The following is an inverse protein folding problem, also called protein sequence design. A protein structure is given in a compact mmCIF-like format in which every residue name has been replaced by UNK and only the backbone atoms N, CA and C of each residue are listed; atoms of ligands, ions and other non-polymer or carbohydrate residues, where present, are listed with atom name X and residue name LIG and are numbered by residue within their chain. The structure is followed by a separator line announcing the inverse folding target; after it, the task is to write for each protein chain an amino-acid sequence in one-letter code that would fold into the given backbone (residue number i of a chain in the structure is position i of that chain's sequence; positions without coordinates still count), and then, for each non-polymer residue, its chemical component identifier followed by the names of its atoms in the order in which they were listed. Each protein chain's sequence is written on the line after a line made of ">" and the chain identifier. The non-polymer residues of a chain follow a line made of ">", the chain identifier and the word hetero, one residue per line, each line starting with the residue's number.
data_IF_205215291154
#
_entry.id   IF_205215291154
#
_cell.length_a   1.000
_cell.length_b   1.000
_cell.length_c   1.000
_cell.angle_alpha   90.00
_cell.angle_beta   90.00
_cell.angle_gamma   90.00
#
_symmetry.space_group_name_H-M   'P 1'
#
loop_
_entity.id
_entity.type
_entity.pdbx_description
1 polymer ?
#
# COMPACT_ATOMS: atom_id res chain seq x y z
N UNK A 1 -6.17 12.08 -17.81
CA UNK A 1 -5.94 11.67 -15.89
C UNK A 1 -6.24 9.97 -16.14
N UNK A 2 -5.99 9.43 -15.16
CA UNK A 2 -5.81 7.70 -15.10
C UNK A 2 -6.77 7.68 -13.48
N UNK A 3 -7.66 6.73 -13.90
CA UNK A 3 -8.55 6.48 -13.06
C UNK A 3 -7.91 5.17 -12.68
N UNK A 4 -8.14 5.00 -11.41
CA UNK A 4 -7.60 3.81 -10.56
C UNK A 4 -8.85 3.07 -9.33
N UNK A 5 -9.17 1.98 -9.21
CA UNK A 5 -10.13 1.73 -8.67
C UNK A 5 -9.29 1.02 -7.13
N UNK A 6 -9.99 1.22 -5.81
CA UNK A 6 -9.46 1.12 -4.91
C UNK A 6 -9.84 -0.20 -4.29
N UNK A 7 -9.25 -1.69 -4.01
CA UNK A 7 -9.82 -2.46 -3.46
C UNK A 7 -10.49 -2.57 -2.26
N UNK A 8 -9.87 -1.94 -1.27
CA UNK A 8 -10.56 -1.38 -0.04
C UNK A 8 -12.40 -0.72 -0.20
N UNK A 9 -12.29 -0.37 -1.17
CA UNK A 9 -14.10 -0.55 -1.75
C UNK A 9 -14.87 -1.84 -1.64
N UNK A 10 -14.18 -2.85 -1.63
CA UNK A 10 -14.84 -3.75 -1.51
C UNK A 10 -14.83 -4.85 -0.35
N UNK A 11 -13.95 -3.99 0.94
CA UNK A 11 -13.66 -5.06 2.07
C UNK A 11 -14.87 -5.92 2.82
N UNK A 12 -16.01 -5.49 2.16
CA UNK A 12 -17.23 -6.21 3.19
C UNK A 12 -17.85 -7.33 2.20
N UNK A 13 -17.22 -7.71 0.80
CA UNK A 13 -18.01 -8.47 -0.30
C UNK A 13 -16.91 -9.15 -0.29
N UNK A 14 -17.14 -10.67 -0.82
CA UNK A 14 -16.53 -12.32 -1.27
C UNK A 14 -16.20 -11.55 -2.26
N UNK A 15 -15.03 -11.11 -3.31
CA UNK A 15 -15.04 -10.86 -4.43
C UNK A 15 -13.66 -11.53 -4.76
N UNK A 16 -13.35 -12.17 -5.55
CA UNK A 16 -11.48 -12.48 -6.35
C UNK A 16 -10.90 -10.88 -6.42
N UNK A 17 -9.74 -10.94 -6.62
CA UNK A 17 -8.81 -9.93 -7.01
C UNK A 17 -9.31 -10.00 -8.43
N UNK A 18 -9.21 -11.16 -9.18
CA UNK A 18 -9.71 -11.00 -10.37
C UNK A 18 -10.99 -10.74 -11.06
N UNK A 19 -12.30 -11.09 -10.09
CA UNK A 19 -13.25 -10.29 -10.40
C UNK A 19 -13.22 -8.56 -10.46
N UNK A 20 -12.48 -8.51 -9.42
CA UNK A 20 -12.32 -7.01 -9.39
C UNK A 20 -11.31 -6.50 -10.82
N UNK A 21 -10.40 -6.93 -11.07
CA UNK A 21 -9.57 -6.19 -12.21
C UNK A 21 -10.36 -6.41 -13.32
N UNK A 22 -11.25 -7.60 -13.59
CA UNK A 22 -12.17 -7.69 -14.44
C UNK A 22 -13.13 -6.92 -14.76
N UNK A 23 -14.00 -6.39 -13.80
CA UNK A 23 -14.35 -5.34 -13.46
C UNK A 23 -14.02 -4.17 -14.12
N UNK A 24 -13.16 -3.91 -13.59
CA UNK A 24 -12.00 -2.64 -13.43
C UNK A 24 -11.60 -2.46 -15.14
N UNK A 25 -11.22 -3.39 -15.76
CA UNK A 25 -10.97 -3.15 -16.93
C UNK A 25 -11.97 -2.68 -17.60
N UNK A 26 -13.09 -3.82 -17.47
CA UNK A 26 -14.59 -3.48 -18.13
C UNK A 26 -15.04 -2.55 -18.24
N UNK A 27 -15.08 -1.80 -16.96
CA UNK A 27 -15.19 0.34 -16.82
C UNK A 27 -14.01 0.89 -16.95
N UNK A 28 -13.34 0.82 -18.12
CA UNK A 28 -12.09 1.93 -18.24
C UNK A 28 -11.37 2.45 -16.85
N UNK A 29 -11.68 1.98 -16.12
CA UNK A 29 -9.87 1.77 -14.76
C UNK A 29 -8.74 1.52 -15.53
N UNK A 30 -7.87 2.59 -15.40
CA UNK A 30 -6.58 1.91 -15.87
C UNK A 30 -5.35 1.85 -14.76
N UNK A 31 -5.93 1.38 -13.71
CA UNK A 31 -5.10 0.78 -12.26
C UNK A 31 -5.96 0.26 -11.22
N UNK A 32 -5.25 -0.15 -10.32
CA UNK A 32 -5.91 -0.89 -8.99
C UNK A 32 -5.09 -0.08 -7.89
N UNK A 33 -5.64 0.74 -7.11
CA UNK A 33 -4.58 0.64 -6.10
C UNK A 33 -5.04 -0.48 -4.73
N UNK A 34 -4.06 -0.83 -4.62
CA UNK A 34 -4.38 -2.49 -3.87
C UNK A 34 -4.08 -2.19 -2.11
N UNK A 35 -5.14 -2.74 -1.09
CA UNK A 35 -4.79 -2.83 -0.22
C UNK A 35 -3.91 -3.28 0.01
N UNK A 36 -3.14 -3.60 1.37
CA UNK A 36 -1.87 -4.03 1.96
C UNK A 36 -2.65 -5.42 2.42
N UNK A 37 -3.46 -5.35 2.94
CA UNK A 37 -4.38 -7.02 3.80
C UNK A 37 -4.48 -7.81 2.58
N UNK A 38 -5.25 -6.73 1.12
CA UNK A 38 -5.22 -8.10 0.15
C UNK A 38 -3.84 -8.40 -0.43
N UNK A 39 -3.01 -7.65 -0.58
CA UNK A 39 -1.63 -8.14 -1.29
C UNK A 39 -1.06 -9.32 -0.22
N UNK A 40 -1.41 -8.94 0.95
CA UNK A 40 -0.61 -9.92 1.65
C UNK A 40 -1.05 -11.37 1.72
N UNK A 41 -2.52 -11.13 1.74
CA UNK A 41 -3.15 -12.57 1.74
C UNK A 41 -2.79 -13.31 0.23
N UNK A 42 -2.44 -12.70 -0.74
CA UNK A 42 -2.25 -13.60 -2.11
C UNK A 42 -0.65 -13.84 -2.01
N UNK A 43 0.11 -13.84 -1.18
CA UNK A 43 1.57 -13.94 -0.85
C UNK A 43 2.16 -15.28 -1.23
N UNK A 44 1.30 -16.40 -1.24
CA UNK A 44 1.67 -17.21 -1.56
C UNK A 44 1.35 -17.86 -2.65
N UNK A 45 0.38 -16.99 -3.81
CA UNK A 45 0.01 -17.31 -4.93
C UNK A 45 1.11 -16.46 -5.76
N UNK A 46 2.38 -17.17 -6.31
CA UNK A 46 3.02 -16.58 -7.02
C UNK A 46 3.56 -16.15 -8.02
N UNK A 47 2.07 -16.30 -8.77
CA UNK A 47 1.18 -15.74 -10.12
C UNK A 47 0.50 -14.60 -10.05
N UNK A 48 0.49 -14.24 -9.31
CA UNK A 48 -0.48 -13.10 -8.72
C UNK A 48 0.78 -11.77 -8.47
N UNK A 49 0.93 -11.04 -9.72
CA UNK A 49 1.92 -10.22 -9.73
C UNK A 49 1.46 -8.58 -10.33
N UNK A 50 2.36 -8.10 -10.71
CA UNK A 50 2.47 -6.53 -11.97
C UNK A 50 1.93 -7.41 -13.14
N UNK A 51 2.90 -8.23 -14.09
CA UNK A 51 2.52 -8.84 -15.07
C UNK A 51 1.24 -9.53 -15.26
N UNK A 52 0.64 -10.31 -13.87
CA UNK A 52 -0.79 -10.45 -13.75
C UNK A 52 -1.64 -9.52 -13.88
N UNK A 53 -1.57 -8.83 -13.80
CA UNK A 53 -2.32 -7.46 -13.37
C UNK A 53 -2.75 -6.70 -14.97
N UNK A 54 -1.14 -6.82 -15.33
CA UNK A 54 -0.84 -5.88 -17.15
C UNK A 54 -1.63 -6.97 -17.68
N UNK A 55 -1.52 -8.22 -17.47
CA UNK A 55 -2.72 -9.12 -18.80
C UNK A 55 -4.29 -8.46 -18.87
N UNK A 56 -4.70 -7.70 -17.34
CA UNK A 56 -6.23 -6.85 -17.50
C UNK A 56 -5.97 -5.41 -18.12
N UNK A 57 -4.98 -5.27 -18.76
CA UNK A 57 -4.70 -3.96 -19.14
C UNK A 57 -4.74 -3.05 -18.12
N UNK A 58 -3.97 -3.48 -16.87
CA UNK A 58 -4.62 -2.57 -15.68
C UNK A 58 -2.98 -2.42 -14.82
N UNK A 59 -2.82 -1.41 -14.39
CA UNK A 59 -1.58 -1.85 -13.29
C UNK A 59 -1.68 -1.18 -11.89
N UNK A 60 -0.95 -1.53 -10.70
CA UNK A 60 -0.72 -1.23 -9.57
C UNK A 60 -0.25 0.19 -9.50
N UNK A 61 -0.93 1.70 -9.20
CA UNK A 61 0.06 2.22 -9.15
C UNK A 61 0.34 2.60 -7.34
N UNK A 62 -0.20 1.77 -6.43
CA UNK A 62 0.24 2.14 -5.28
C UNK A 62 -0.37 1.07 -4.20
N UNK A 63 0.25 0.86 -3.39
CA UNK A 63 -0.20 0.20 -2.29
C UNK A 63 -0.69 0.49 -1.09
N UNK A 64 -1.69 0.38 -0.68
CA UNK A 64 -2.22 1.28 0.61
C UNK A 64 -2.33 0.39 2.11
N UNK A 65 -1.46 0.70 3.13
CA UNK A 65 -1.63 0.19 4.16
C UNK A 65 -1.32 0.93 5.26
N UNK A 66 -1.37 0.84 6.62
CA UNK A 66 -0.87 1.35 8.03
C UNK A 66 0.32 0.72 8.39
N UNK A 67 1.29 2.04 8.32
CA UNK A 67 2.51 1.88 9.41
C UNK A 67 2.41 2.01 10.54
N UNK A 68 3.02 1.08 11.49
CA UNK A 68 3.23 1.66 13.22
C UNK A 68 3.88 2.60 13.31
N UNK A 69 3.57 3.45 12.97
CA UNK A 69 4.13 4.81 13.03
C UNK A 69 4.26 5.48 14.98
N UNK A 70 3.66 4.37 15.73
CA UNK A 70 3.19 4.88 17.31
C UNK A 70 3.71 3.85 18.25
N UNK A 71 4.44 2.68 17.27
CA UNK A 71 5.15 1.90 18.24
C UNK A 71 6.98 1.88 17.82
N UNK A 72 7.03 0.40 18.12
CA UNK A 72 8.70 0.31 18.46
C UNK A 72 9.20 0.97 17.04
N UNK A 73 10.80 0.73 16.97
CA UNK A 73 11.34 0.97 15.66
C UNK A 73 11.40 -0.48 14.92
N UNK A 74 11.77 -1.15 15.76
CA UNK A 74 11.63 -2.84 14.95
C UNK A 74 10.61 -2.99 14.32
N UNK A 75 9.28 -2.56 14.85
CA UNK A 75 7.84 -2.92 14.11
C UNK A 75 7.69 -2.14 13.16
N UNK A 76 8.07 -1.08 13.10
CA UNK A 76 8.09 -0.29 11.96
C UNK A 76 8.98 -0.38 10.85
N UNK A 77 10.35 -0.69 11.12
CA UNK A 77 10.76 -1.18 10.06
C UNK A 77 10.80 -2.76 9.17
N UNK A 78 10.49 -3.50 10.28
CA UNK A 78 9.46 -4.78 9.67
C UNK A 78 8.47 -4.64 8.58
N UNK A 79 7.50 -4.01 9.21
CA UNK A 79 6.23 -3.50 8.44
C UNK A 79 6.85 -2.75 7.14
N UNK A 80 7.30 -1.83 6.93
CA UNK A 80 8.05 -0.96 6.18
C UNK A 80 8.49 -1.79 4.74
N UNK A 81 9.46 -2.54 5.11
CA UNK A 81 10.50 -3.51 4.37
C UNK A 81 9.13 -4.83 4.09
N UNK A 82 8.14 -5.07 4.56
CA UNK A 82 7.28 -5.76 4.23
C UNK A 82 6.44 -5.51 3.10
N UNK A 83 5.91 -4.01 3.36
CA UNK A 83 5.13 -3.32 2.51
C UNK A 83 5.54 -2.79 1.22
N UNK A 84 7.18 -2.21 1.58
CA UNK A 84 7.37 -2.22 0.22
C UNK A 84 7.86 -3.47 -0.62
N UNK A 85 8.27 -4.63 -0.23
CA UNK A 85 8.70 -5.85 -0.86
C UNK A 85 7.14 -6.16 -1.63
N UNK A 86 5.95 -6.34 -0.79
CA UNK A 86 4.47 -6.42 -1.55
C UNK A 86 4.71 -5.17 -2.62
N UNK A 87 4.82 -4.31 -2.39
CA UNK A 87 4.59 -2.94 -3.73
C UNK A 87 5.60 -3.41 -4.94
N UNK A 88 6.75 -3.89 -4.75
CA UNK A 88 7.76 -4.38 -5.58
C UNK A 88 7.07 -5.32 -6.54
N UNK A 89 6.67 -6.25 -5.84
CA UNK A 89 5.76 -7.60 -6.46
C UNK A 89 4.95 -7.26 -7.15
N UNK A 90 4.01 -6.11 -6.90
CA UNK A 90 2.78 -5.62 -7.65
C UNK A 90 3.00 -4.47 -8.45
N UNK A 91 4.65 -4.27 -8.95
CA UNK A 91 5.38 -3.12 -9.87
C UNK A 91 4.94 -1.85 -9.19
N UNK A 92 4.42 -1.22 -8.28
CA UNK A 92 3.55 0.00 -7.50
C UNK A 92 5.22 0.25 -7.00
N UNK A 93 5.20 1.24 -6.95
CA UNK A 93 6.47 2.67 -6.43
C UNK A 93 5.83 3.42 -5.45
N UNK A 94 4.67 3.62 -5.02
CA UNK A 94 4.14 4.31 -4.49
C UNK A 94 3.65 3.38 -3.23
N UNK A 95 3.96 3.38 -1.64
CA UNK A 95 2.89 3.57 -0.65
C UNK A 95 2.42 3.91 0.12
N UNK A 96 0.56 3.69 0.75
CA UNK A 96 0.36 4.93 1.16
C UNK A 96 0.45 4.44 2.81
N UNK A 97 0.34 5.47 3.81
CA UNK A 97 -0.06 5.27 5.28
C UNK A 97 -0.41 6.12 5.70
N UNK A 98 -0.77 6.84 6.99
CA UNK A 98 -1.08 7.69 7.74
C UNK A 98 -0.04 8.21 8.70
N UNK A 99 0.01 9.30 8.93
CA UNK A 99 0.92 9.81 10.00
C UNK A 99 0.47 10.14 11.25
N UNK A 100 0.07 9.03 12.05
CA UNK A 100 -0.46 8.50 13.13
C UNK A 100 -1.49 8.64 13.18
N UNK A 101 -2.60 8.49 14.38
CA UNK A 101 -3.57 7.78 14.91
C UNK A 101 -4.66 9.27 15.63
N UNK A 102 -4.03 9.83 15.99
CA UNK A 102 -4.41 11.35 16.97
C UNK A 102 -4.33 12.46 15.39
N UNK A 103 -5.38 13.33 16.24
CA UNK A 103 -5.41 14.18 15.25
C UNK A 103 -4.48 15.83 15.62
N UNK A 104 -4.00 15.89 15.05
CA UNK A 104 -2.33 17.11 14.79
C UNK A 104 -2.92 17.97 16.21
N UNK A 105 -4.39 18.42 16.16
CA UNK A 105 -4.90 19.46 17.61
C UNK A 105 -4.88 18.77 18.96
N UNK A 106 -4.62 17.30 18.90
CA UNK A 106 -4.28 16.60 20.13
C UNK A 106 -3.22 16.14 20.56
N UNK A 107 -1.62 16.11 19.35
CA UNK A 107 -0.75 15.61 19.51
C UNK A 107 0.53 16.83 20.27
N UNK A 108 0.79 15.94 21.17
CA UNK A 108 1.56 17.19 21.66
C UNK A 108 2.76 17.57 20.98
N UNK A 109 3.70 18.64 20.96
CA UNK A 109 4.78 18.66 20.40
C UNK A 109 5.97 17.19 20.33
N UNK A 110 5.98 16.55 21.28
CA UNK A 110 7.19 15.68 21.55
C UNK A 110 6.39 14.26 20.64
N UNK A 111 5.35 13.84 20.79
CA UNK A 111 4.60 13.05 19.85
C UNK A 111 4.89 13.57 18.32
N UNK A 112 4.31 15.01 18.28
CA UNK A 112 5.14 15.30 16.63
C UNK A 112 6.12 14.82 16.14
N UNK A 113 7.01 15.11 16.89
CA UNK A 113 9.10 15.06 16.44
C UNK A 113 9.23 13.95 16.19
N UNK A 114 8.22 12.60 17.40
CA UNK A 114 8.68 11.69 17.29
C UNK A 114 7.60 10.57 15.66
N UNK A 115 6.83 11.19 15.48
CA UNK A 115 6.17 10.78 14.50
C UNK A 115 6.65 10.92 13.43
N UNK A 116 7.52 12.27 13.19
CA UNK A 116 8.03 12.96 12.30
C UNK A 116 9.33 12.34 11.69
N UNK A 117 10.11 12.10 12.94
CA UNK A 117 11.73 11.41 12.74
C UNK A 117 11.51 9.46 12.24
N UNK A 118 10.22 9.22 12.90
CA UNK A 118 9.79 7.64 12.14
C UNK A 118 9.43 7.78 11.01
N UNK A 119 8.57 8.48 10.52
CA UNK A 119 7.86 8.91 9.27
C UNK A 119 8.99 8.87 8.15
N UNK A 120 10.73 10.05 8.64
CA UNK A 120 11.63 10.29 8.25
C UNK A 120 12.33 8.64 7.77
N UNK A 121 12.28 7.76 9.08
CA UNK A 121 13.26 6.57 8.70
C UNK A 121 12.57 6.06 7.79
N UNK A 122 10.92 5.41 7.53
CA UNK A 122 9.99 5.01 6.80
C UNK A 122 10.58 5.58 5.56
N UNK A 123 10.39 6.95 5.32
CA UNK A 123 10.37 7.50 4.08
C UNK A 123 11.85 6.67 3.32
N UNK A 124 13.24 6.87 4.45
CA UNK A 124 14.42 6.14 3.63
C UNK A 124 14.77 5.04 2.87
N UNK A 125 13.56 4.11 4.39
CA UNK A 125 13.72 2.14 4.19
C UNK A 125 13.00 2.39 2.75
N UNK A 126 11.99 2.51 2.49
CA UNK A 126 11.04 2.77 1.07
C UNK A 126 11.96 3.15 0.32
N UNK A 127 12.71 4.42 0.19
CA UNK A 127 13.14 4.95 -0.96
C UNK A 127 14.65 3.90 -1.42
N UNK A 128 15.10 3.31 -0.46
CA UNK A 128 16.64 2.20 -0.48
C UNK A 128 16.09 0.88 -1.37
N UNK A 129 14.53 0.80 -1.24
CA UNK A 129 13.62 -0.23 -1.71
C UNK A 129 12.82 0.13 -3.11
N UNK A 130 13.37 1.69 -3.63
CA UNK A 130 12.68 1.67 -4.82
C UNK A 130 11.20 2.20 -4.74
N UNK A 131 10.62 2.56 -3.39
CA UNK A 131 9.24 2.62 -3.14
C UNK A 131 9.05 4.31 -2.79
N UNK A 132 7.97 5.19 -2.38
CA UNK A 132 7.70 5.98 -1.77
C UNK A 132 6.79 6.47 -1.15
N UNK A 133 6.98 7.04 0.29
CA UNK A 133 5.68 6.94 1.14
C UNK A 133 5.27 8.34 0.65
#
# INVERSE_FOLDING_TARGET
>A
MRLSLCTITFRHHLLSLEDIARWAAANDFQGIELWGAHARNMQHMTERNADWMAAFGLSVPMVSDYLPLDEDLASLRHATSNLCRLAGRWGARKVRTFAGKSASRDTSPEARWRLSARLRDACMMAQDQGCEI
#
